data_IF_733513611639
#
_entry.id   IF_733513611639
#
_cell.length_a   1.000
_cell.length_b   1.000
_cell.length_c   1.000
_cell.angle_alpha   90.00
_cell.angle_beta   90.00
_cell.angle_gamma   90.00
#
_symmetry.space_group_name_H-M   'P 1'
#
loop_
_entity.id
_entity.type
_entity.pdbx_description
1 polymer ?
#
# COMPACT_ATOMS: atom_id res chain seq x y z
N UNK A 1 -19.29 29.79 -72.92
CA UNK A 1 -18.52 29.41 -71.90
C UNK A 1 -18.02 28.16 -72.23
N UNK A 2 -16.80 28.07 -71.64
CA UNK A 2 -15.92 26.67 -71.95
C UNK A 2 -15.70 26.51 -70.10
N UNK A 3 -16.48 25.52 -69.97
CA UNK A 3 -16.31 24.43 -68.32
C UNK A 3 -15.21 23.60 -68.54
N UNK A 4 -14.19 24.48 -67.32
CA UNK A 4 -13.16 23.38 -66.89
C UNK A 4 -13.59 22.17 -66.89
N UNK A 5 -13.22 20.97 -66.85
CA UNK A 5 -13.46 19.73 -65.78
C UNK A 5 -12.45 19.99 -64.40
N UNK A 6 -12.82 20.20 -63.32
CA UNK A 6 -11.97 20.00 -62.25
C UNK A 6 -12.03 18.94 -62.31
N UNK A 7 -10.86 18.27 -61.95
CA UNK A 7 -9.99 17.71 -61.97
C UNK A 7 -9.80 16.70 -60.15
N UNK A 8 -11.09 16.02 -60.15
CA UNK A 8 -11.69 15.46 -59.15
C UNK A 8 -10.48 14.08 -58.40
N UNK A 9 -9.70 13.88 -59.53
CA UNK A 9 -8.47 12.57 -58.73
C UNK A 9 -7.47 13.53 -58.37
N UNK A 10 -7.13 14.60 -58.65
CA UNK A 10 -5.57 15.60 -58.10
C UNK A 10 -6.55 15.64 -56.70
N UNK A 11 -7.21 16.43 -56.24
CA UNK A 11 -7.95 16.74 -55.38
C UNK A 11 -8.00 15.35 -54.24
N UNK A 12 -8.40 14.66 -54.46
CA UNK A 12 -8.82 13.04 -54.39
C UNK A 12 -7.48 12.76 -53.40
N UNK A 13 -6.04 12.51 -54.25
CA UNK A 13 -5.02 12.39 -54.19
C UNK A 13 -4.21 13.14 -52.74
N UNK A 14 -4.81 14.53 -53.19
CA UNK A 14 -4.15 14.95 -51.98
C UNK A 14 -4.60 15.40 -50.98
N UNK A 15 -6.12 14.81 -50.61
CA UNK A 15 -7.19 14.56 -49.15
C UNK A 15 -6.52 13.23 -48.73
N UNK A 16 -5.99 12.10 -49.55
CA UNK A 16 -5.25 11.13 -49.11
C UNK A 16 -4.07 11.05 -48.49
N UNK A 17 -3.37 12.21 -48.94
CA UNK A 17 -1.76 12.16 -48.77
C UNK A 17 -1.33 13.34 -47.58
N UNK A 18 -2.55 14.10 -47.58
CA UNK A 18 -2.77 14.88 -46.38
C UNK A 18 -3.29 13.81 -44.78
N UNK A 19 -4.08 12.76 -44.90
CA UNK A 19 -4.34 12.04 -44.18
C UNK A 19 -3.34 11.29 -43.64
N UNK A 20 -2.81 10.83 -44.60
CA UNK A 20 -1.59 9.55 -44.02
C UNK A 20 -0.05 10.33 -43.49
N UNK A 21 0.01 11.92 -43.79
CA UNK A 21 0.93 13.00 -43.47
C UNK A 21 0.40 12.96 -41.80
N UNK A 22 -1.32 13.21 -41.50
CA UNK A 22 -1.13 13.65 -40.15
C UNK A 22 -1.27 11.68 -39.11
N UNK A 23 -1.43 11.11 -39.72
CA UNK A 23 -1.35 9.60 -38.76
C UNK A 23 0.26 9.18 -38.32
N UNK A 24 0.98 9.75 -39.39
CA UNK A 24 2.57 9.89 -39.24
C UNK A 24 3.11 10.50 -38.11
N UNK A 25 2.52 11.51 -37.96
CA UNK A 25 2.79 12.88 -36.85
C UNK A 25 1.96 12.36 -35.89
N UNK A 26 0.71 11.76 -35.83
CA UNK A 26 0.58 11.50 -34.53
C UNK A 26 0.89 10.29 -33.85
N UNK A 27 1.21 9.47 -34.61
CA UNK A 27 1.98 8.19 -33.85
C UNK A 27 3.76 8.43 -33.43
N UNK A 28 4.46 9.36 -34.09
CA UNK A 28 5.56 9.82 -33.09
C UNK A 28 5.01 10.76 -31.76
N UNK A 29 3.95 11.19 -31.75
CA UNK A 29 3.48 12.10 -30.59
C UNK A 29 3.46 11.11 -29.16
N UNK A 30 2.12 10.15 -30.14
CA UNK A 30 1.60 9.04 -28.62
C UNK A 30 2.73 7.92 -28.12
N UNK A 31 4.00 7.42 -29.27
CA UNK A 31 5.20 7.23 -28.84
C UNK A 31 5.31 7.72 -27.69
N UNK A 32 5.77 8.93 -27.90
CA UNK A 32 6.30 9.99 -27.02
C UNK A 32 5.78 9.86 -25.42
N UNK A 33 4.02 9.84 -25.46
CA UNK A 33 3.22 10.22 -24.19
C UNK A 33 3.28 8.38 -23.81
N UNK A 34 3.34 7.70 -24.77
CA UNK A 34 3.29 6.24 -23.96
C UNK A 34 5.05 6.03 -23.28
N UNK A 35 5.75 6.28 -23.92
CA UNK A 35 7.02 6.52 -23.31
C UNK A 35 7.39 7.46 -21.72
N UNK A 36 6.32 8.09 -21.52
CA UNK A 36 6.39 9.22 -20.74
C UNK A 36 5.93 8.58 -19.64
N UNK A 37 4.68 8.27 -19.91
CA UNK A 37 3.81 7.26 -18.88
C UNK A 37 4.66 5.92 -18.56
N UNK A 38 5.22 5.25 -18.93
CA UNK A 38 5.80 4.18 -18.58
C UNK A 38 7.22 4.67 -17.82
N UNK A 39 7.95 5.54 -18.49
CA UNK A 39 8.75 6.05 -17.62
C UNK A 39 8.82 6.62 -16.02
N UNK A 40 7.44 7.32 -16.13
CA UNK A 40 6.64 7.99 -14.78
C UNK A 40 5.96 6.73 -14.06
N UNK A 41 5.70 5.62 -14.62
CA UNK A 41 4.80 4.25 -14.12
C UNK A 41 6.09 4.11 -13.36
N UNK A 42 7.23 3.33 -13.87
CA UNK A 42 8.27 2.71 -13.41
C UNK A 42 9.35 3.66 -12.41
N UNK A 43 9.13 4.96 -12.19
CA UNK A 43 9.94 6.09 -11.39
C UNK A 43 8.77 5.71 -10.30
N UNK A 44 7.45 5.61 -9.99
CA UNK A 44 6.88 5.65 -9.33
C UNK A 44 6.58 3.99 -8.88
N UNK A 45 7.09 2.80 -9.24
CA UNK A 45 7.25 1.84 -8.69
C UNK A 45 8.59 1.67 -7.90
N UNK A 46 9.62 2.34 -8.19
CA UNK A 46 10.64 2.40 -7.72
C UNK A 46 10.82 3.06 -6.81
N UNK A 47 9.94 4.16 -6.79
CA UNK A 47 9.89 4.45 -5.84
C UNK A 47 9.35 4.40 -3.91
N UNK A 48 8.08 3.74 -4.71
CA UNK A 48 7.27 2.43 -3.82
C UNK A 48 8.05 1.89 -2.97
N UNK A 49 9.34 1.21 -4.28
CA UNK A 49 10.17 -0.42 -3.45
C UNK A 49 11.14 0.56 -2.38
N UNK A 50 11.79 1.85 -2.70
CA UNK A 50 12.59 2.54 -1.73
C UNK A 50 12.00 2.95 -0.25
N UNK A 51 10.74 3.07 -0.36
CA UNK A 51 10.01 3.43 1.27
C UNK A 51 10.54 2.47 2.17
N UNK A 52 11.27 2.89 3.09
CA UNK A 52 11.45 1.72 4.16
C UNK A 52 10.06 1.33 4.82
N UNK A 53 9.99 0.18 5.07
CA UNK A 53 8.85 -0.62 5.59
C UNK A 53 8.82 0.25 7.26
N UNK A 54 8.35 0.81 7.30
CA UNK A 54 8.25 1.18 8.90
C UNK A 54 7.86 0.30 9.48
N UNK A 55 9.21 -0.32 10.40
CA UNK A 55 9.09 -1.37 11.31
C UNK A 55 8.96 -0.21 12.65
N UNK A 56 7.94 -1.02 13.22
CA UNK A 56 7.48 -0.39 14.89
C UNK A 56 8.48 -0.28 15.60
N UNK A 57 8.71 0.19 16.02
CA UNK A 57 10.01 0.56 17.24
C UNK A 57 9.66 0.54 18.93
N UNK A 58 8.14 0.90 18.58
CA UNK A 58 7.26 0.62 19.80
C UNK A 58 6.18 0.05 20.19
N UNK A 59 5.95 -0.71 20.73
CA UNK A 59 4.75 -1.78 21.22
C UNK A 59 4.03 -0.48 22.62
N UNK A 60 2.60 -0.01 22.05
CA UNK A 60 1.79 0.21 23.37
C UNK A 60 0.64 -0.37 23.03
N UNK A 61 0.63 -0.77 24.88
CA UNK A 61 -0.26 -1.58 25.19
C UNK A 61 -1.48 -0.59 25.85
N UNK A 62 -2.50 -0.78 25.36
CA UNK A 62 -4.11 -0.12 26.20
C UNK A 62 -5.11 -1.30 26.66
N UNK A 63 -5.68 -0.59 27.85
CA UNK A 63 -6.40 -1.40 28.48
C UNK A 63 -7.57 -0.58 28.84
N UNK A 64 -8.89 -0.45 28.51
CA UNK A 64 -10.02 0.08 29.11
C UNK A 64 -9.77 1.52 28.26
N UNK A 65 -9.31 1.63 27.01
CA UNK A 65 -9.33 2.97 26.37
C UNK A 65 -7.83 3.53 27.21
N UNK A 66 -6.87 2.72 28.59
CA UNK A 66 -6.37 4.00 28.65
C UNK A 66 -4.64 2.70 28.74
N UNK A 67 -3.90 3.84 28.81
CA UNK A 67 -2.20 3.54 28.30
C UNK A 67 -1.90 2.82 29.30
N UNK A 68 -1.56 1.64 29.05
CA UNK A 68 -1.26 0.85 30.11
C UNK A 68 0.43 0.43 30.13
N UNK A 69 1.09 0.41 28.55
CA UNK A 69 2.54 0.73 29.03
C UNK A 69 3.03 1.19 27.75
N UNK A 70 4.07 1.25 27.36
CA UNK A 70 5.05 1.53 26.21
C UNK A 70 6.52 0.56 26.07
N UNK A 71 6.57 -0.53 25.32
CA UNK A 71 7.82 -1.33 24.99
C UNK A 71 8.41 -1.05 24.10
N UNK A 72 9.91 -1.21 24.21
CA UNK A 72 10.87 -1.35 22.92
C UNK A 72 10.71 -2.58 22.20
N UNK A 73 10.03 -2.63 21.13
CA UNK A 73 10.14 -4.07 20.38
C UNK A 73 11.59 -4.59 19.61
N UNK A 74 12.35 -3.86 20.35
CA UNK A 74 13.87 -4.48 19.67
C UNK A 74 14.40 -4.90 21.08
N UNK A 75 13.84 -5.13 21.91
CA UNK A 75 13.95 -5.95 23.58
C UNK A 75 13.37 -6.90 23.97
N UNK A 76 13.80 -8.09 23.27
CA UNK A 76 13.19 -9.39 24.01
C UNK A 76 12.69 -9.52 25.48
N UNK A 77 10.93 -9.71 25.64
CA UNK A 77 10.78 -9.71 26.89
C UNK A 77 8.97 -9.86 26.90
N UNK A 78 9.02 -10.41 28.04
CA UNK A 78 7.25 -11.22 28.15
C UNK A 78 6.81 -10.02 29.40
N UNK A 79 5.21 -9.81 29.16
CA UNK A 79 5.39 -8.35 29.63
C UNK A 79 3.65 -9.60 30.31
N UNK A 80 3.17 -9.74 31.16
CA UNK A 80 1.83 -9.75 31.86
C UNK A 80 1.27 -8.60 32.13
N UNK A 81 -0.18 -8.69 31.45
CA UNK A 81 -0.90 -7.97 32.21
C UNK A 81 -2.15 -8.19 32.55
N UNK A 82 -2.45 -7.77 33.93
CA UNK A 82 -3.41 -8.55 34.97
C UNK A 82 -4.15 -7.48 35.02
N UNK A 83 -5.89 -7.85 34.67
CA UNK A 83 -6.77 -6.99 34.75
C UNK A 83 -7.98 -7.62 35.96
N UNK A 84 -9.57 -6.97 36.62
CA UNK A 84 -9.86 -7.29 36.95
C UNK A 84 -10.43 -8.68 36.50
N UNK A 85 -10.74 -8.70 34.93
CA UNK A 85 -11.08 -9.64 33.89
C UNK A 85 -10.41 -10.45 33.47
N UNK A 86 -9.37 -10.93 34.06
CA UNK A 86 -8.62 -12.09 33.42
C UNK A 86 -7.29 -11.57 33.18
N UNK A 87 -6.33 -12.28 32.44
CA UNK A 87 -4.58 -12.08 32.08
C UNK A 87 -4.89 -11.82 30.95
N UNK A 88 -3.81 -11.47 30.03
CA UNK A 88 -3.06 -11.27 28.52
C UNK A 88 -1.09 -11.61 29.18
N UNK A 89 -0.40 -12.29 28.61
CA UNK A 89 0.70 -12.73 28.50
C UNK A 89 1.28 -12.43 27.13
N UNK A 90 1.41 -11.50 27.12
CA UNK A 90 2.33 -10.66 25.34
C UNK A 90 3.74 -10.69 25.24
N UNK A 91 4.27 -11.32 24.47
CA UNK A 91 6.06 -11.95 24.21
C UNK A 91 6.31 -10.79 22.93
N UNK A 92 7.42 -10.02 23.32
CA UNK A 92 8.30 -8.95 22.57
C UNK A 92 9.25 -10.46 22.30
N UNK A 93 9.51 -10.57 20.80
CA UNK A 93 10.89 -11.40 20.34
C UNK A 93 11.28 -11.18 18.72
N UNK A 94 12.15 -11.17 18.49
CA UNK A 94 13.03 -10.66 17.43
C UNK A 94 12.18 -9.67 16.38
N UNK A 95 12.12 -8.17 17.41
CA UNK A 95 10.98 -7.35 16.61
C UNK A 95 10.21 -7.17 16.02
N UNK A 96 9.18 -8.17 16.98
CA UNK A 96 7.78 -8.44 17.04
C UNK A 96 7.10 -8.89 18.30
N UNK A 97 6.08 -8.53 18.38
CA UNK A 97 4.88 -8.78 19.39
C UNK A 97 3.58 -10.00 19.20
N UNK A 98 3.37 -10.39 19.89
CA UNK A 98 2.27 -11.70 19.71
C UNK A 98 1.72 -12.10 21.02
N UNK A 99 0.53 -12.47 21.08
CA UNK A 99 -0.17 -12.98 22.28
C UNK A 99 0.38 -14.81 22.53
N UNK A 100 1.06 -15.02 23.64
CA UNK A 100 1.17 -16.35 23.94
C UNK A 100 0.52 -16.89 24.71
N UNK A 101 -0.05 -16.34 25.77
CA UNK A 101 -1.53 -16.70 26.65
C UNK A 101 -2.43 -15.83 26.94
N UNK A 102 -3.84 -16.27 27.07
CA UNK A 102 -4.87 -15.59 27.90
C UNK A 102 -5.81 -16.25 28.18
N UNK A 103 -6.52 -16.00 29.28
CA UNK A 103 -7.50 -16.47 29.93
C UNK A 103 -9.04 -16.13 29.40
N UNK A 104 -8.62 -15.20 28.56
CA UNK A 104 -10.14 -15.08 27.58
C UNK A 104 -10.99 -15.91 26.98
N UNK A 105 -12.27 -16.02 27.04
CA UNK A 105 -12.66 -17.63 26.73
C UNK A 105 -12.78 -18.03 25.01
N UNK A 106 -12.60 -17.26 24.10
CA UNK A 106 -12.59 -17.50 23.08
C UNK A 106 -11.23 -17.61 22.30
N UNK A 107 -10.16 -16.67 23.34
CA UNK A 107 -8.87 -16.96 22.93
C UNK A 107 -8.46 -16.32 21.11
N UNK A 108 -9.32 -15.96 20.38
CA UNK A 108 -9.10 -15.29 19.12
C UNK A 108 -7.64 -13.83 19.28
N UNK A 109 -7.52 -13.64 20.37
CA UNK A 109 -6.11 -13.14 20.55
C UNK A 109 -4.88 -13.44 20.24
N UNK A 110 -4.70 -14.97 20.41
CA UNK A 110 -4.17 -15.70 20.11
C UNK A 110 -3.95 -16.10 18.96
N UNK A 111 -4.72 -16.12 18.05
CA UNK A 111 -4.84 -15.99 16.79
C UNK A 111 -3.95 -15.12 15.79
N UNK A 112 -3.66 -14.03 16.21
CA UNK A 112 -3.48 -12.72 15.48
C UNK A 112 -1.71 -12.92 14.88
N UNK A 113 -1.79 -12.90 13.73
CA UNK A 113 -0.13 -12.99 13.22
C UNK A 113 0.73 -11.91 14.45
N UNK A 114 1.97 -12.84 14.70
CA UNK A 114 2.90 -11.35 15.34
C UNK A 114 3.06 -10.23 14.51
N UNK A 115 2.95 -9.14 15.38
CA UNK A 115 2.96 -7.90 14.71
C UNK A 115 4.49 -6.92 14.61
N UNK A 116 4.83 -6.29 13.86
CA UNK A 116 6.24 -5.76 13.77
C UNK A 116 5.88 -3.91 12.95
N UNK A 117 4.94 -3.69 12.82
CA UNK A 117 4.74 -2.53 11.92
C UNK A 117 3.87 -1.67 12.81
N UNK A 118 4.15 -0.49 12.50
CA UNK A 118 3.19 0.72 12.68
C UNK A 118 1.97 0.85 12.68
N UNK A 119 1.27 -0.20 11.99
CA UNK A 119 -0.31 -0.15 11.83
C UNK A 119 -1.04 -1.45 12.31
N UNK A 120 -0.54 -2.22 12.84
CA UNK A 120 -0.66 -3.63 12.96
C UNK A 120 -1.37 -3.54 14.69
N UNK A 121 -2.34 -4.34 14.76
CA UNK A 121 -2.94 -4.34 15.97
C UNK A 121 -3.39 -5.48 16.50
N UNK A 122 -3.26 -6.17 17.84
CA UNK A 122 -3.53 -7.51 18.49
C UNK A 122 -5.03 -6.58 19.40
N UNK A 123 -5.95 -7.13 19.41
CA UNK A 123 -7.00 -6.90 19.93
C UNK A 123 -7.77 -8.12 20.90
N UNK A 124 -7.95 -7.98 22.15
CA UNK A 124 -8.83 -9.00 23.18
C UNK A 124 -9.95 -8.17 23.63
N UNK A 125 -11.13 -8.38 22.79
CA UNK A 125 -12.35 -7.52 23.75
C UNK A 125 -12.85 -8.17 24.60
N UNK A 126 -12.55 -9.22 25.24
CA UNK A 126 -13.41 -9.78 26.48
C UNK A 126 -12.67 -9.20 27.83
N UNK A 127 -10.96 -8.81 27.23
CA UNK A 127 -10.18 -7.95 29.03
C UNK A 127 -10.12 -6.59 28.00
N UNK A 128 -10.58 -6.17 26.97
CA UNK A 128 -10.46 -4.59 26.38
C UNK A 128 -9.23 -4.25 26.10
N UNK A 129 -8.11 -5.13 25.98
CA UNK A 129 -6.39 -4.77 25.30
C UNK A 129 -6.66 -4.82 24.29
N UNK A 130 -6.12 -3.84 23.49
CA UNK A 130 -5.25 -3.11 22.40
C UNK A 130 -3.54 -3.08 22.27
#
# INVERSE_FOLDING_TARGET
MRFFPINRKFEFQRAQNDLHRRNFLSHKKDVVLILGILLLSAVSALLILLIPNNTGSVLRITTDQKLYGEYDLLKDQVIVVEQPSGYNQIVIKDGAAYMKDADCPDKYCMEYHPISKGNEVIICLPHKLV
#
